data_IF_521550515983
#
_entry.id   IF_521550515983
#
_cell.length_a   1.000
_cell.length_b   1.000
_cell.length_c   1.000
_cell.angle_alpha   90.00
_cell.angle_beta   90.00
_cell.angle_gamma   90.00
#
_symmetry.space_group_name_H-M   'P 1'
#
loop_
_entity.id
_entity.type
_entity.pdbx_description
1 polymer ?
#
# COMPACT_ATOMS: atom_id res chain seq x y z
N UNK A 1 -6.36 29.83 37.52
CA UNK A 1 -6.52 28.67 36.74
C UNK A 1 -6.54 29.30 35.25
N UNK A 2 -7.24 29.90 34.90
CA UNK A 2 -7.85 29.99 33.53
C UNK A 2 -7.08 30.70 32.54
N UNK A 3 -5.96 31.37 32.97
CA UNK A 3 -5.24 32.47 32.61
C UNK A 3 -3.59 31.79 32.16
N UNK A 4 -3.76 30.53 32.00
CA UNK A 4 -2.39 30.03 31.65
C UNK A 4 -3.39 28.64 30.60
N UNK A 5 -4.54 28.64 30.51
CA UNK A 5 -5.30 27.52 29.89
C UNK A 5 -5.03 28.09 28.54
N UNK A 6 -4.88 29.64 27.92
CA UNK A 6 -4.63 29.96 26.53
C UNK A 6 -3.63 29.83 26.02
N UNK A 7 -2.78 30.07 26.62
CA UNK A 7 -0.90 30.19 26.54
C UNK A 7 -0.82 28.47 26.27
N UNK A 8 -1.17 27.52 26.97
CA UNK A 8 -0.76 26.14 26.96
C UNK A 8 -1.23 25.04 25.78
N UNK A 9 -2.67 26.00 25.54
CA UNK A 9 -3.70 25.45 24.37
C UNK A 9 -2.99 25.69 23.20
N UNK A 10 -2.35 27.20 22.66
CA UNK A 10 -1.74 27.68 21.88
C UNK A 10 -0.41 26.95 21.56
N UNK A 11 0.83 26.60 22.87
CA UNK A 11 2.06 26.26 23.05
C UNK A 11 1.63 24.58 22.17
N UNK A 12 0.57 23.68 23.14
CA UNK A 12 0.29 23.05 22.68
C UNK A 12 -0.09 22.32 21.31
N UNK A 13 -0.92 22.90 20.57
CA UNK A 13 -1.56 23.06 19.12
C UNK A 13 0.34 23.33 18.30
N UNK A 14 1.15 24.28 18.40
CA UNK A 14 2.25 24.39 17.98
C UNK A 14 3.33 22.98 18.03
N UNK A 15 3.22 22.52 19.48
CA UNK A 15 4.27 21.13 19.52
C UNK A 15 3.43 20.13 18.43
N UNK A 16 2.22 20.03 19.02
CA UNK A 16 1.39 18.53 18.32
C UNK A 16 1.64 19.11 16.40
N UNK A 17 1.60 20.07 16.17
CA UNK A 17 1.50 20.54 14.49
C UNK A 17 3.16 19.88 14.41
N UNK A 18 4.12 20.42 15.02
CA UNK A 18 5.39 19.70 14.48
C UNK A 18 5.81 18.17 14.94
N UNK A 19 4.67 17.56 15.94
CA UNK A 19 4.90 16.44 16.01
C UNK A 19 4.57 15.45 15.07
N UNK A 20 3.22 15.99 14.71
CA UNK A 20 2.64 15.33 13.29
C UNK A 20 3.15 15.25 12.11
N UNK A 21 3.46 16.58 11.94
CA UNK A 21 4.93 16.81 10.50
C UNK A 21 5.90 15.89 10.61
N UNK A 22 6.45 15.94 11.65
CA UNK A 22 7.94 14.84 12.20
C UNK A 22 7.12 13.60 11.91
N UNK A 23 5.88 12.99 12.38
CA UNK A 23 5.72 11.49 12.28
C UNK A 23 5.19 11.65 10.76
N UNK A 24 4.41 12.68 9.81
CA UNK A 24 4.40 12.54 8.33
C UNK A 24 5.90 12.42 7.69
N UNK A 25 6.58 12.76 8.25
CA UNK A 25 7.81 12.95 6.95
C UNK A 25 8.73 11.93 7.52
N UNK A 26 8.60 10.90 8.30
CA UNK A 26 9.24 9.30 8.60
C UNK A 26 8.30 8.41 7.86
N UNK A 27 6.97 8.74 7.91
CA UNK A 27 5.64 7.61 7.77
C UNK A 27 5.74 7.30 6.04
N UNK A 28 5.78 8.78 5.61
CA UNK A 28 5.53 8.67 4.25
C UNK A 28 6.45 7.97 3.25
N UNK A 29 8.16 8.39 3.25
CA UNK A 29 8.65 7.58 2.19
C UNK A 29 8.23 6.17 2.87
N UNK A 30 8.28 5.38 4.04
CA UNK A 30 7.90 4.01 4.07
C UNK A 30 6.51 3.25 2.94
N UNK A 31 5.51 4.23 3.23
CA UNK A 31 4.70 3.93 2.37
C UNK A 31 4.77 3.92 0.95
N UNK A 32 6.15 4.96 0.39
CA UNK A 32 6.48 5.17 -0.89
C UNK A 32 7.00 4.34 -1.21
N UNK A 33 8.08 3.70 -0.49
CA UNK A 33 8.83 2.63 -0.81
C UNK A 33 7.94 1.28 -0.62
N UNK A 34 7.04 0.61 -0.21
CA UNK A 34 6.18 -0.01 -0.35
C UNK A 34 5.30 -0.13 -0.96
N UNK A 35 4.63 0.52 -2.14
CA UNK A 35 4.00 0.83 -2.98
C UNK A 35 4.79 0.31 -4.13
N UNK A 36 6.33 1.16 -3.92
CA UNK A 36 6.89 0.88 -5.16
C UNK A 36 7.59 -0.22 -5.22
N UNK A 37 7.61 -0.97 -4.01
CA UNK A 37 8.13 -2.84 -4.20
C UNK A 37 7.15 -3.55 -4.40
N UNK A 38 5.83 -3.37 -3.68
CA UNK A 38 4.58 -4.15 -4.37
C UNK A 38 4.59 -5.45 -4.91
N UNK A 39 5.27 -5.28 -6.12
CA UNK A 39 5.59 -6.05 -7.39
C UNK A 39 7.25 -6.90 -7.26
N UNK A 40 8.11 -6.62 -6.73
CA UNK A 40 9.30 -6.87 -6.44
C UNK A 40 9.29 -8.61 -6.19
N UNK A 41 8.30 -9.42 -5.66
CA UNK A 41 8.10 -11.14 -5.52
C UNK A 41 7.55 -11.42 -6.61
N UNK A 42 7.01 -10.70 -7.21
CA UNK A 42 6.22 -11.19 -8.24
C UNK A 42 7.14 -11.25 -10.09
N UNK A 43 8.57 -10.16 -9.93
CA UNK A 43 9.26 -9.61 -10.53
C UNK A 43 10.49 -11.33 -10.50
N UNK A 44 10.76 -10.99 -9.17
CA UNK A 44 11.92 -12.27 -8.63
C UNK A 44 11.40 -13.56 -9.06
N UNK A 45 10.08 -13.99 -8.68
CA UNK A 45 9.82 -15.59 -8.56
C UNK A 45 9.18 -15.47 -10.31
N UNK A 46 8.62 -14.34 -10.80
CA UNK A 46 8.48 -14.93 -12.22
C UNK A 46 8.80 -14.29 -13.85
N UNK A 47 9.54 -13.10 -13.57
CA UNK A 47 10.22 -12.66 -14.47
C UNK A 47 11.34 -13.22 -15.17
N UNK A 48 11.49 -14.12 -16.61
CA UNK A 48 12.46 -14.34 -17.00
C UNK A 48 13.88 -14.06 -17.13
N UNK A 49 13.63 -12.80 -17.48
CA UNK A 49 14.69 -11.06 -17.89
C UNK A 49 15.51 -11.28 -16.58
N UNK A 50 14.47 -11.59 -15.40
CA UNK A 50 15.05 -11.39 -14.04
C UNK A 50 16.04 -12.48 -13.45
N UNK A 51 15.58 -13.93 -13.92
CA UNK A 51 16.34 -14.69 -14.09
C UNK A 51 17.64 -15.20 -14.72
N UNK A 52 17.52 -14.45 -15.67
CA UNK A 52 18.59 -14.44 -17.31
C UNK A 52 19.43 -13.39 -16.47
N UNK A 53 19.74 -12.42 -15.10
CA UNK A 53 20.44 -11.62 -14.75
C UNK A 53 20.79 -10.37 -15.62
N UNK A 54 19.71 -10.40 -16.98
CA UNK A 54 19.35 -9.10 -17.49
C UNK A 54 18.89 -8.01 -17.21
N UNK A 55 17.86 -8.33 -15.83
CA UNK A 55 17.47 -6.88 -15.57
C UNK A 55 17.32 -6.94 -13.87
N UNK A 56 17.20 -5.54 -13.02
CA UNK A 56 16.96 -5.30 -11.71
C UNK A 56 15.69 -5.69 -11.35
N UNK A 57 15.37 -6.42 -10.79
CA UNK A 57 13.83 -6.40 -10.07
C UNK A 57 13.25 -5.45 -9.51
N UNK A 58 14.13 -4.47 -8.78
CA UNK A 58 13.34 -3.20 -8.48
C UNK A 58 13.14 -2.55 -9.23
N UNK A 59 13.79 -1.97 -10.43
CA UNK A 59 14.01 -1.04 -11.58
C UNK A 59 12.05 -1.71 -12.46
N UNK A 60 12.51 -3.20 -12.35
CA UNK A 60 11.06 -3.68 -13.07
C UNK A 60 9.87 -3.62 -12.07
N UNK A 61 9.87 -3.47 -11.34
CA UNK A 61 9.00 -3.39 -9.77
C UNK A 61 7.82 -1.80 -9.78
N UNK A 62 9.01 -0.93 -9.96
CA UNK A 62 9.16 0.96 -10.35
C UNK A 62 7.92 0.60 -11.71
N UNK A 63 8.40 0.03 -12.42
CA UNK A 63 7.67 0.29 -13.87
C UNK A 63 6.38 -0.36 -14.06
N UNK A 64 6.35 -1.52 -13.29
CA UNK A 64 4.99 -2.12 -13.00
C UNK A 64 3.85 -1.35 -12.01
N UNK A 65 4.56 -0.81 -11.11
CA UNK A 65 4.02 0.72 -10.19
C UNK A 65 3.13 1.68 -11.02
N UNK A 66 3.97 2.08 -11.73
CA UNK A 66 4.11 3.41 -12.76
C UNK A 66 2.92 3.46 -13.60
N UNK A 67 2.92 1.69 -14.22
CA UNK A 67 1.89 1.75 -15.62
C UNK A 67 0.66 1.19 -14.78
N UNK A 68 0.28 1.14 -13.64
CA UNK A 68 -0.50 0.85 -12.95
C UNK A 68 -1.18 1.42 -11.88
N UNK A 69 -0.35 2.91 -11.70
CA UNK A 69 -0.23 3.25 -10.47
C UNK A 69 -1.85 4.15 -9.72
N UNK A 70 -2.66 4.08 -10.78
CA UNK A 70 -4.05 4.48 -9.89
C UNK A 70 -4.73 3.68 -9.05
N UNK A 71 -4.70 2.33 -9.89
CA UNK A 71 -4.65 1.23 -9.12
C UNK A 71 -3.79 0.64 -8.25
N UNK A 72 -2.71 0.53 -7.98
CA UNK A 72 -2.20 0.46 -7.08
C UNK A 72 -2.69 1.33 -5.81
N UNK A 73 -2.41 2.57 -5.92
CA UNK A 73 -2.84 3.72 -5.05
C UNK A 73 -4.51 3.53 -3.91
N UNK A 74 -5.32 2.96 -5.28
CA UNK A 74 -6.88 2.44 -4.84
C UNK A 74 -6.27 1.56 -4.05
N UNK A 75 -5.93 0.51 -3.99
CA UNK A 75 -5.72 -0.88 -4.11
C UNK A 75 -5.03 -0.31 -2.05
N UNK A 76 -3.95 0.16 -2.07
CA UNK A 76 -3.22 0.21 -0.93
C UNK A 76 -3.74 1.27 0.01
N UNK A 77 -4.88 2.52 -0.36
CA UNK A 77 -5.77 2.84 0.58
C UNK A 77 -6.94 1.93 0.84
N UNK A 78 -7.56 1.31 -0.09
CA UNK A 78 -8.43 0.25 0.67
C UNK A 78 -7.48 -0.93 1.84
N UNK A 79 -6.44 -1.25 1.64
CA UNK A 79 -5.75 -2.33 2.45
C UNK A 79 -5.65 -1.08 3.84
N UNK A 80 -5.07 -0.02 3.96
CA UNK A 80 -5.23 0.43 4.63
C UNK A 80 -6.48 0.91 5.63
N UNK A 81 -7.43 1.16 4.77
CA UNK A 81 -8.71 1.91 4.91
C UNK A 81 -9.33 0.67 5.94
N UNK A 82 -9.61 -0.13 5.22
CA UNK A 82 -10.50 -1.57 5.60
C UNK A 82 -10.31 -2.59 6.79
N UNK A 83 -8.65 -2.62 7.37
CA UNK A 83 -8.24 -2.94 8.90
C UNK A 83 -8.63 -2.34 9.63
N UNK A 84 -7.87 -0.68 9.19
CA UNK A 84 -8.73 -0.12 10.28
C UNK A 84 -10.14 0.54 11.12
N UNK A 85 -10.67 0.36 9.77
CA UNK A 85 -12.25 0.45 10.00
C UNK A 85 -12.72 -0.69 10.85
N UNK A 86 -12.13 -1.99 10.47
CA UNK A 86 -12.73 -3.34 11.15
C UNK A 86 -12.25 -3.24 12.47
N UNK A 87 -10.64 -2.83 12.78
CA UNK A 87 -10.31 -2.79 14.37
C UNK A 87 -10.93 -1.56 14.74
N UNK A 88 -11.28 -0.32 14.46
CA UNK A 88 -11.56 0.69 15.40
C UNK A 88 -12.97 1.09 15.41
N UNK A 89 -13.85 0.82 14.70
CA UNK A 89 -15.41 0.49 14.75
C UNK A 89 -15.77 0.68 15.24
N UNK A 90 -15.83 -0.66 16.01
CA UNK A 90 -16.34 -1.57 16.85
C UNK A 90 -16.28 -0.66 18.12
N UNK A 91 -15.07 -0.39 18.11
CA UNK A 91 -14.67 0.05 19.87
C UNK A 91 -15.25 1.65 19.37
N UNK A 92 -14.83 2.60 18.45
CA UNK A 92 -15.96 3.32 18.62
C UNK A 92 -17.31 3.70 18.50
N UNK A 93 -18.09 2.75 18.20
CA UNK A 93 -19.56 2.10 18.48
C UNK A 93 -19.93 1.57 19.53
N UNK A 94 -18.77 1.75 20.53
CA UNK A 94 -19.28 0.42 21.58
C UNK A 94 -19.79 -1.06 21.83
N UNK A 95 -19.51 -1.51 20.37
CA UNK A 95 -19.93 -2.62 20.15
C UNK A 95 -18.71 -3.88 20.00
N UNK A 96 -17.93 -3.53 21.33
CA UNK A 96 -16.52 -4.27 20.87
C UNK A 96 -16.64 -5.84 21.72
N UNK A 97 -17.27 -6.68 20.34
CA UNK A 97 -17.45 -8.17 20.92
C UNK A 97 -16.35 -8.94 20.21
N UNK A 98 -15.98 -10.35 21.04
CA UNK A 98 -14.76 -11.11 20.84
C UNK A 98 -15.51 -11.83 19.02
N UNK A 99 -16.62 -12.12 19.25
CA UNK A 99 -16.78 -12.53 18.40
C UNK A 99 -16.88 -12.06 16.58
N UNK A 100 -17.14 -10.54 16.86
CA UNK A 100 -16.79 -9.83 15.83
C UNK A 100 -14.99 -9.69 15.29
N UNK A 101 -14.61 -9.64 16.68
CA UNK A 101 -12.86 -9.57 16.14
C UNK A 101 -12.56 -10.97 15.56
N UNK A 102 -13.03 -11.85 16.26
CA UNK A 102 -12.93 -13.45 14.82
C UNK A 102 -13.00 -12.74 13.65
N UNK A 103 -14.33 -12.83 13.31
CA UNK A 103 -14.60 -12.47 12.13
C UNK A 103 -13.96 -11.47 11.29
N UNK A 104 -13.42 -10.18 12.04
CA UNK A 104 -12.49 -9.25 11.18
C UNK A 104 -10.87 -9.75 10.94
N UNK A 105 -10.80 -10.45 12.08
CA UNK A 105 -9.13 -11.05 11.57
C UNK A 105 -9.36 -12.10 10.88
N UNK A 106 -10.43 -13.08 10.54
CA UNK A 106 -11.06 -13.75 9.82
C UNK A 106 -10.96 -13.37 7.97
N UNK A 107 -11.68 -12.08 8.06
CA UNK A 107 -11.58 -11.22 6.40
C UNK A 107 -10.49 -10.65 6.20
N UNK A 108 -9.74 -10.21 7.55
CA UNK A 108 -8.06 -9.86 6.64
C UNK A 108 -7.56 -10.79 6.51
N UNK A 109 -7.43 -11.96 6.94
CA UNK A 109 -6.43 -13.20 6.47
C UNK A 109 -6.95 -13.40 5.24
N UNK A 110 -8.42 -13.74 4.69
CA UNK A 110 -8.62 -13.96 3.24
C UNK A 110 -8.43 -12.80 1.97
N UNK A 111 -8.52 -12.00 3.00
CA UNK A 111 -8.29 -10.41 1.80
C UNK A 111 -6.80 -10.21 1.83
N UNK A 112 -5.99 -10.59 2.52
CA UNK A 112 -4.33 -10.74 2.20
C UNK A 112 -4.38 -11.59 0.81
N UNK A 113 -4.73 -13.06 1.19
CA UNK A 113 -4.34 -14.28 0.23
C UNK A 113 -5.39 -13.48 -1.40
N UNK A 114 -6.54 -12.73 -1.66
CA UNK A 114 -6.99 -12.09 -2.72
C UNK A 114 -6.06 -10.89 -2.99
N UNK A 115 -5.65 -10.09 -2.43
CA UNK A 115 -4.30 -9.31 -2.38
C UNK A 115 -3.50 -9.66 -3.19
N UNK A 116 -2.81 -11.03 -3.00
CA UNK A 116 -1.74 -11.45 -3.44
C UNK A 116 -2.08 -12.05 -5.37
N UNK A 117 -3.92 -13.19 -4.93
CA UNK A 117 -3.82 -13.24 -6.55
C UNK A 117 -3.77 -11.86 -7.49
N UNK A 118 -4.65 -10.97 -6.68
CA UNK A 118 -4.72 -9.44 -7.87
C UNK A 118 -3.81 -8.98 -8.34
N UNK A 119 -2.01 -8.82 -7.50
CA UNK A 119 -1.38 -8.44 -7.54
C UNK A 119 -0.59 -8.95 -8.84
N UNK A 120 -1.05 -10.38 -8.60
CA UNK A 120 -0.10 -11.21 -9.91
C UNK A 120 -1.03 -11.47 -11.01
N UNK A 121 -2.45 -11.00 -11.14
CA UNK A 121 -3.28 -10.91 -12.36
C UNK A 121 -2.67 -9.44 -12.76
N UNK A 122 -2.24 -8.55 -11.98
CA UNK A 122 -1.78 -6.73 -12.69
C UNK A 122 -0.75 -7.36 -13.13
N UNK A 123 0.18 -8.24 -12.65
CA UNK A 123 1.81 -8.71 -13.13
C UNK A 123 1.73 -9.31 -14.62
N UNK A 124 0.61 -9.97 -14.52
CA UNK A 124 0.60 -10.97 -15.92
C UNK A 124 -0.16 -9.96 -16.97
N UNK A 125 -1.01 -9.36 -16.75
CA UNK A 125 -1.72 -8.55 -17.66
C UNK A 125 -0.39 -7.23 -18.05
N UNK A 126 0.39 -7.03 -17.41
CA UNK A 126 1.46 -5.98 -17.79
C UNK A 126 2.79 -6.91 -18.63
N UNK A 127 2.87 -8.43 -18.49
CA UNK A 127 3.98 -8.98 -19.32
C UNK A 127 3.12 -9.23 -20.82
N UNK A 128 1.92 -9.92 -20.32
CA UNK A 128 1.12 -9.87 -21.76
C UNK A 128 1.43 -8.69 -22.50
N UNK A 129 1.28 -7.19 -22.08
CA UNK A 129 1.35 -5.96 -23.08
C UNK A 129 2.34 -5.83 -23.48
N UNK A 130 3.44 -6.36 -22.74
CA UNK A 130 4.89 -5.98 -23.31
C UNK A 130 5.33 -7.10 -24.11
N UNK A 131 5.14 -8.11 -24.11
CA UNK A 131 4.92 -9.24 -25.35
C UNK A 131 4.27 -9.19 -26.55
N UNK A 132 2.92 -8.13 -26.32
CA UNK A 132 2.53 -7.88 -27.64
C UNK A 132 2.80 -6.59 -28.14
N UNK A 133 4.00 -5.21 -27.40
CA UNK A 133 4.56 -4.46 -28.61
C UNK A 133 5.58 -4.67 -28.76
N UNK A 134 6.61 -6.02 -28.46
CA UNK A 134 7.86 -6.39 -28.68
C UNK A 134 7.39 -7.00 -30.61
N UNK A 135 6.39 -7.79 -30.48
CA UNK A 135 5.99 -8.48 -31.45
C UNK A 135 5.45 -7.74 -32.62
N UNK A 136 5.02 -5.95 -32.24
CA UNK A 136 4.53 -4.82 -33.57
C UNK A 136 5.15 -5.16 -34.45
N UNK A 137 5.04 -4.97 -35.82
CA UNK A 137 6.03 -4.79 -36.68
C UNK A 137 6.34 -3.40 -37.05
N UNK A 138 4.86 -2.59 -36.68
CA UNK A 138 5.61 -1.07 -36.64
C UNK A 138 6.46 -0.48 -35.46
N UNK A 139 7.44 -1.34 -34.68
CA UNK A 139 8.32 -0.84 -33.99
C UNK A 139 9.48 -1.06 -34.42
N UNK A 140 9.45 -1.51 -35.93
CA UNK A 140 10.72 -2.25 -35.95
C UNK A 140 11.56 -1.08 -37.35
#
# INVERSE_FOLDING_TARGET
LSKNLEPLASEGLKAGAFTIIGTLLFVLPGIVLHLLFTFFPFVVVFDKTYADGNRSALKRSVQLVKAHFFTVLAFALLDLTIPLLLIAGPKLLGADSQIYQFFAYSFLFYFSGFSVMFFYGLYKSYEEKLCRSENDPANS
#
